data_IF_780586499745
#
_entry.id   IF_780586499745
#
_cell.length_a   1.000
_cell.length_b   1.000
_cell.length_c   1.000
_cell.angle_alpha   90.00
_cell.angle_beta   90.00
_cell.angle_gamma   90.00
#
_symmetry.space_group_name_H-M   'P 1'
#
loop_
_entity.id
_entity.type
_entity.pdbx_description
1 polymer ?
#
# COMPACT_ATOMS: atom_id res chain seq x y z
N UNK A 1 26.17 12.57 0.86
CA UNK A 1 25.62 11.78 0.94
C UNK A 1 26.19 10.34 2.02
N UNK A 2 25.55 10.26 3.20
CA UNK A 2 26.39 9.07 3.60
C UNK A 2 25.69 8.16 3.24
N UNK A 3 26.29 7.26 2.39
CA UNK A 3 25.47 5.84 2.21
C UNK A 3 25.58 4.80 3.95
N UNK A 4 23.94 5.63 4.60
CA UNK A 4 24.16 4.59 5.53
C UNK A 4 23.61 3.05 5.17
N UNK A 5 24.70 2.40 5.53
CA UNK A 5 24.84 1.00 5.45
C UNK A 5 23.63 0.07 6.07
N UNK A 6 22.47 -0.17 5.60
CA UNK A 6 21.65 -0.82 6.44
C UNK A 6 22.11 -2.28 6.91
N UNK A 7 22.43 -2.84 7.93
CA UNK A 7 22.82 -3.76 8.62
C UNK A 7 21.81 -5.23 8.03
N UNK A 8 22.46 -5.84 6.66
CA UNK A 8 22.06 -7.06 6.08
C UNK A 8 22.17 -8.54 7.10
N UNK A 9 22.52 -8.53 7.76
CA UNK A 9 22.68 -9.68 8.90
C UNK A 9 23.23 -9.28 10.01
N UNK A 10 23.43 -10.66 11.24
CA UNK A 10 23.32 -10.81 12.12
C UNK A 10 22.59 -10.27 13.17
N UNK A 11 22.69 -10.55 14.70
CA UNK A 11 21.81 -10.40 15.95
C UNK A 11 21.27 -8.63 15.14
N UNK A 12 19.59 -8.67 14.98
CA UNK A 12 18.75 -7.43 15.14
C UNK A 12 18.41 -7.17 16.62
N UNK A 13 18.49 -5.55 16.96
CA UNK A 13 17.91 -5.62 17.82
C UNK A 13 16.80 -5.62 18.18
N UNK A 14 16.02 -5.48 19.24
CA UNK A 14 14.47 -5.14 19.49
C UNK A 14 13.46 -4.47 18.55
N UNK A 15 14.44 -2.94 18.40
CA UNK A 15 13.72 -2.11 17.54
C UNK A 15 14.49 -1.75 16.19
N UNK A 16 15.39 -2.61 15.70
CA UNK A 16 16.11 -2.32 14.49
C UNK A 16 15.19 -1.88 13.27
N UNK A 17 13.80 -2.98 12.95
CA UNK A 17 12.76 -3.03 12.21
C UNK A 17 12.33 -1.27 12.13
N UNK A 18 12.02 -1.01 13.36
CA UNK A 18 11.19 0.06 13.29
C UNK A 18 12.09 1.64 13.58
N UNK A 19 13.54 1.47 13.57
CA UNK A 19 14.32 2.37 13.14
C UNK A 19 14.89 2.52 11.68
N UNK A 20 14.55 0.74 11.14
CA UNK A 20 14.89 1.15 10.01
C UNK A 20 14.00 1.43 8.94
N UNK A 21 12.67 1.44 9.32
CA UNK A 21 11.27 2.36 8.83
C UNK A 21 11.19 3.54 9.07
N UNK A 22 11.55 3.62 10.27
CA UNK A 22 11.50 5.39 10.87
C UNK A 22 12.93 6.11 9.64
N UNK A 23 13.95 5.59 9.60
CA UNK A 23 15.14 5.83 8.59
C UNK A 23 14.50 5.90 7.09
N UNK A 24 13.72 4.75 6.81
CA UNK A 24 13.32 5.00 5.09
C UNK A 24 12.12 6.31 4.85
N UNK A 25 11.10 6.25 5.68
CA UNK A 25 10.46 7.60 5.99
C UNK A 25 10.92 8.56 5.89
N UNK A 26 11.84 8.66 7.05
CA UNK A 26 12.95 10.59 6.68
C UNK A 26 13.64 10.24 5.31
N UNK A 27 14.24 9.69 4.31
CA UNK A 27 14.31 10.06 3.08
C UNK A 27 13.48 10.48 2.51
N UNK A 28 12.20 10.21 2.79
CA UNK A 28 10.63 10.48 1.70
C UNK A 28 10.63 9.78 1.02
N UNK A 29 9.43 8.94 1.31
CA UNK A 29 8.82 8.22 0.26
C UNK A 29 7.33 8.78 -0.31
N UNK A 30 7.90 8.82 -1.73
CA UNK A 30 7.24 9.48 -2.63
C UNK A 30 5.53 8.60 -2.58
N UNK A 31 5.50 7.67 -1.87
CA UNK A 31 4.63 7.08 -2.04
C UNK A 31 3.43 7.24 -0.67
N UNK A 32 4.00 7.22 0.42
CA UNK A 32 3.23 7.84 1.58
C UNK A 32 3.13 9.51 1.42
N UNK A 33 3.46 10.18 0.68
CA UNK A 33 3.30 11.37 -0.09
C UNK A 33 2.07 11.08 -0.93
N UNK A 34 1.93 10.21 -1.80
CA UNK A 34 0.77 10.18 -2.68
C UNK A 34 -0.39 9.76 -1.28
N UNK A 35 -0.86 8.95 -0.63
CA UNK A 35 -1.41 8.51 -0.33
C UNK A 35 -2.07 9.51 0.71
N UNK A 36 -1.08 10.38 1.15
CA UNK A 36 -1.65 11.73 1.74
C UNK A 36 -2.21 12.78 1.18
N UNK A 37 -2.20 12.51 -0.52
CA UNK A 37 -2.67 14.12 -1.11
C UNK A 37 -3.24 13.70 -2.07
N UNK A 38 -3.48 12.47 -2.35
CA UNK A 38 -4.51 11.86 -3.60
C UNK A 38 -5.76 11.47 -2.43
N UNK A 39 -6.92 12.46 -2.99
CA UNK A 39 -8.40 11.14 -2.41
C UNK A 39 -8.84 10.33 -3.64
N UNK A 40 -8.28 9.12 -3.24
CA UNK A 40 -8.75 7.69 -3.74
C UNK A 40 -10.27 7.25 -4.19
N UNK A 41 -10.90 7.50 -3.20
CA UNK A 41 -12.70 7.85 -3.48
C UNK A 41 -12.69 8.18 -4.77
N UNK A 42 -12.23 9.41 -5.71
CA UNK A 42 -12.27 9.80 -6.65
C UNK A 42 -12.23 8.87 -7.89
N UNK A 43 -11.67 7.96 -7.62
CA UNK A 43 -11.29 6.47 -8.94
C UNK A 43 -12.81 6.15 -8.59
N UNK A 44 -12.79 5.43 -7.64
CA UNK A 44 -14.30 4.68 -7.38
C UNK A 44 -15.03 4.24 -8.50
N UNK A 45 -15.47 5.51 -9.23
CA UNK A 45 -16.64 5.32 -9.97
C UNK A 45 -15.50 4.84 -11.68
N UNK A 46 -14.80 4.74 -11.89
CA UNK A 46 -13.64 4.22 -12.53
C UNK A 46 -13.76 3.02 -12.07
N UNK A 47 -13.05 2.45 -11.52
CA UNK A 47 -12.67 1.48 -10.74
C UNK A 47 -14.11 0.42 -10.88
N UNK A 48 -15.07 0.87 -10.18
CA UNK A 48 -16.05 -0.25 -10.57
C UNK A 48 -16.71 -0.13 -11.82
N UNK A 49 -16.81 0.25 -13.09
CA UNK A 49 -16.78 0.68 -14.05
C UNK A 49 -16.09 -0.57 -14.72
N UNK A 50 -14.57 -0.27 -14.72
CA UNK A 50 -13.86 -0.96 -14.85
C UNK A 50 -13.62 -2.37 -14.70
N UNK A 51 -13.99 -2.30 -12.85
CA UNK A 51 -13.49 -3.69 -12.30
C UNK A 51 -14.76 -4.69 -12.94
N UNK A 52 -14.58 -5.68 -13.48
CA UNK A 52 -15.29 -6.45 -13.56
C UNK A 52 -15.62 -8.09 -12.95
N UNK A 53 -16.83 -7.85 -12.07
CA UNK A 53 -17.60 -9.28 -11.95
C UNK A 53 -19.39 -8.49 -11.40
N UNK A 54 -20.51 -7.66 -12.49
CA UNK A 54 -21.27 -7.30 -12.37
C UNK A 54 -21.94 -8.45 -12.43
N UNK A 55 -21.77 -9.51 -13.29
CA UNK A 55 -22.53 -10.77 -12.83
C UNK A 55 -21.77 -12.01 -12.09
N UNK A 56 -22.61 -12.22 -11.01
CA UNK A 56 -22.42 -13.34 -10.41
C UNK A 56 -23.33 -14.30 -10.70
N UNK A 57 -22.55 -15.17 -11.04
CA UNK A 57 -23.43 -16.35 -11.50
C UNK A 57 -24.63 -17.32 -10.12
N UNK A 58 -23.81 -16.39 -8.93
CA UNK A 58 -25.01 -17.45 -7.38
C UNK A 58 -24.56 -15.87 -6.52
N UNK A 59 -25.29 -16.16 -5.30
CA UNK A 59 -25.00 -15.15 -4.24
C UNK A 59 -23.75 -15.96 -3.31
N UNK A 60 -22.93 -17.45 -3.63
CA UNK A 60 -22.52 -17.91 -2.99
C UNK A 60 -21.01 -17.17 -2.96
N UNK A 61 -19.68 -17.25 -1.62
CA UNK A 61 -18.47 -16.97 -2.04
C UNK A 61 -18.59 -15.55 -0.83
N UNK A 62 -17.20 -15.26 -1.16
CA UNK A 62 -16.80 -14.19 0.39
C UNK A 62 -17.46 -13.05 -0.13
N UNK A 63 -17.20 -12.27 0.33
CA UNK A 63 -17.63 -10.90 -0.20
C UNK A 63 -16.20 -10.58 -0.89
N UNK A 64 -16.59 -9.87 -1.86
CA UNK A 64 -15.29 -9.15 -3.09
C UNK A 64 -14.80 -8.08 -1.74
N UNK A 65 -13.52 -7.98 -1.85
CA UNK A 65 -12.38 -6.66 -1.53
C UNK A 65 -13.08 -5.48 -2.20
N UNK A 66 -13.06 -4.35 -1.18
CA UNK A 66 -13.38 -2.70 -1.75
C UNK A 66 -12.37 -2.66 -2.47
N UNK A 67 -12.82 -1.96 -3.53
CA UNK A 67 -12.01 -1.72 -5.34
C UNK A 67 -11.17 -0.49 -4.53
N UNK A 68 -11.11 0.24 -4.02
CA UNK A 68 -10.27 0.96 -3.67
C UNK A 68 -8.98 1.09 -2.67
N UNK A 69 -9.42 -0.14 -1.76
CA UNK A 69 -8.51 -0.74 -0.60
C UNK A 69 -7.67 -1.58 -1.81
N UNK A 70 -8.13 -2.28 -2.17
CA UNK A 70 -7.28 -3.07 -3.41
C UNK A 70 -6.79 -2.52 -4.77
N UNK A 71 -7.20 -1.09 -5.17
CA UNK A 71 -6.47 -0.20 -6.26
C UNK A 71 -5.16 0.52 -5.01
N UNK A 72 -5.74 0.81 -3.70
CA UNK A 72 -4.38 1.24 -3.23
C UNK A 72 -3.22 0.09 -2.72
N UNK A 73 -3.64 -1.07 -2.67
CA UNK A 73 -2.68 -2.25 -1.79
C UNK A 73 -1.47 -2.30 -3.45
N UNK A 74 -2.39 -1.90 -4.95
CA UNK A 74 -1.26 -2.24 -6.03
C UNK A 74 -0.33 -1.13 -6.13
N UNK A 75 -0.82 0.17 -5.75
CA UNK A 75 -0.41 1.18 -5.97
C UNK A 75 0.59 1.94 -5.19
N UNK A 76 0.26 1.25 -3.53
CA UNK A 76 1.28 1.88 -2.65
C UNK A 76 2.19 0.56 -1.87
#
# INVERSE_FOLDING_TARGET
MKLDMYKPSGNRGFFDEQEIKEKLREIGNPLEKIIEVIDFEMFRSLLETQMLNHHKKNHAGAKPFDVVMMFILYVA
#
